data_IF_190619511181
#
_entry.id   IF_190619511181
#
_cell.length_a   1.000
_cell.length_b   1.000
_cell.length_c   1.000
_cell.angle_alpha   90.00
_cell.angle_beta   90.00
_cell.angle_gamma   90.00
#
_symmetry.space_group_name_H-M   'P 1'
#
loop_
_entity.id
_entity.type
_entity.pdbx_description
1 polymer ?
#
# COMPACT_ATOMS: atom_id res chain seq x y z
N UNK A 1 44.18 16.63 31.11
CA UNK A 1 43.45 17.52 32.09
C UNK A 1 42.38 16.38 33.05
N UNK A 2 42.45 16.52 34.33
CA UNK A 2 41.49 15.51 35.15
C UNK A 2 40.44 16.53 35.54
N UNK A 3 39.49 15.57 35.81
CA UNK A 3 38.03 16.18 36.15
C UNK A 3 38.44 16.59 37.68
N UNK A 4 39.62 16.12 38.50
CA UNK A 4 39.86 17.74 39.46
C UNK A 4 40.49 18.78 39.14
N UNK A 5 41.60 18.26 38.35
CA UNK A 5 42.14 19.66 37.54
C UNK A 5 41.55 20.50 37.26
N UNK A 6 39.94 20.34 36.32
CA UNK A 6 39.14 20.99 35.37
C UNK A 6 38.53 21.65 36.80
N UNK A 7 38.34 20.83 37.79
CA UNK A 7 37.52 21.43 38.68
C UNK A 7 37.68 22.88 39.71
N UNK A 8 38.95 22.65 39.64
CA UNK A 8 39.95 23.71 40.58
C UNK A 8 39.84 24.55 39.38
N UNK A 9 39.94 24.65 38.32
CA UNK A 9 40.04 25.79 37.51
C UNK A 9 38.98 26.62 37.51
N UNK A 10 37.63 25.92 37.31
CA UNK A 10 36.50 26.27 37.51
C UNK A 10 35.64 26.83 39.00
N UNK A 11 36.64 26.37 39.97
CA UNK A 11 35.69 26.84 41.08
C UNK A 11 34.55 25.73 41.42
N UNK A 12 35.09 24.60 41.45
CA UNK A 12 33.77 23.60 41.31
C UNK A 12 34.75 22.28 41.98
N UNK A 13 33.67 21.39 42.83
CA UNK A 13 34.20 19.97 43.15
C UNK A 13 33.98 19.02 42.07
N UNK A 14 35.25 18.55 41.96
CA UNK A 14 35.26 17.29 40.42
C UNK A 14 33.79 16.01 40.65
N UNK A 15 33.39 16.29 41.52
CA UNK A 15 32.08 15.49 41.31
C UNK A 15 30.18 16.05 40.56
N UNK A 16 30.85 17.58 41.19
CA UNK A 16 29.96 18.47 40.19
C UNK A 16 30.72 18.45 38.48
N UNK A 17 32.04 18.75 38.19
CA UNK A 17 32.09 18.62 36.96
C UNK A 17 31.94 16.96 36.49
N UNK A 18 31.93 15.75 37.17
CA UNK A 18 31.64 14.50 36.45
C UNK A 18 30.04 14.74 36.15
N UNK A 19 29.07 15.49 37.25
CA UNK A 19 27.47 15.35 36.54
C UNK A 19 27.09 16.24 35.26
N UNK A 20 27.85 17.16 35.39
CA UNK A 20 27.65 17.89 34.07
C UNK A 20 28.45 17.50 32.65
N UNK A 21 29.51 16.63 33.13
CA UNK A 21 29.61 15.51 31.86
C UNK A 21 28.68 14.59 31.25
N UNK A 22 28.45 14.12 32.44
CA UNK A 22 27.43 13.06 32.33
C UNK A 22 25.85 13.18 31.70
N UNK A 23 25.73 14.52 31.49
CA UNK A 23 24.61 15.40 31.37
C UNK A 23 23.21 15.28 32.36
N UNK A 24 23.45 15.11 34.03
CA UNK A 24 23.05 15.07 34.90
C UNK A 24 22.69 16.09 35.78
N UNK A 25 23.05 16.88 35.38
CA UNK A 25 22.80 18.36 36.12
C UNK A 25 22.68 19.38 34.76
N UNK A 26 21.76 20.40 34.36
CA UNK A 26 21.49 21.28 34.46
C UNK A 26 22.57 22.45 34.95
N UNK A 27 23.69 22.97 33.72
CA UNK A 27 24.50 24.07 33.93
C UNK A 27 24.42 25.51 33.56
N UNK A 28 24.89 26.51 34.52
CA UNK A 28 24.55 27.75 34.09
C UNK A 28 25.72 28.40 33.18
N UNK A 29 25.28 29.36 31.81
CA UNK A 29 25.73 29.44 30.83
C UNK A 29 27.17 30.29 31.18
N UNK A 30 27.56 30.63 32.47
CA UNK A 30 28.81 31.51 33.18
C UNK A 30 29.84 30.25 33.53
N UNK A 31 28.85 28.88 34.09
CA UNK A 31 30.19 27.68 34.17
C UNK A 31 30.80 26.87 33.04
N UNK A 32 29.52 26.94 32.23
CA UNK A 32 30.25 26.60 30.53
C UNK A 32 31.16 27.11 29.91
N UNK A 33 31.15 28.57 29.87
CA UNK A 33 31.86 29.41 29.39
C UNK A 33 33.57 29.37 30.27
N UNK A 34 33.36 29.36 31.52
CA UNK A 34 34.92 28.79 32.36
C UNK A 34 35.35 27.49 31.97
N UNK A 35 34.42 26.69 31.99
CA UNK A 35 35.02 25.28 31.67
C UNK A 35 35.52 25.56 30.20
N UNK A 36 35.02 26.51 28.97
CA UNK A 36 35.26 26.00 27.33
C UNK A 36 36.99 27.29 27.82
N UNK A 37 36.78 27.66 28.47
CA UNK A 37 38.28 28.83 28.43
C UNK A 37 39.29 27.93 29.84
N UNK A 38 38.44 27.24 30.47
CA UNK A 38 39.81 25.98 31.24
C UNK A 38 40.63 25.33 30.18
N UNK A 39 39.45 24.34 28.74
CA UNK A 39 39.73 23.71 28.06
C UNK A 39 40.28 24.33 26.69
N UNK A 40 40.17 25.33 26.43
CA UNK A 40 41.26 26.48 25.18
C UNK A 40 39.69 25.75 24.27
N UNK A 41 38.72 25.96 24.24
CA UNK A 41 37.79 25.78 23.18
C UNK A 41 36.74 26.46 23.39
N UNK A 42 35.68 26.61 22.26
CA UNK A 42 34.57 27.61 22.09
C UNK A 42 33.36 26.66 23.00
N UNK A 43 32.61 27.81 23.65
CA UNK A 43 31.14 26.89 23.92
C UNK A 43 30.25 26.23 23.09
N UNK A 44 30.62 26.44 21.54
CA UNK A 44 29.94 25.89 20.81
C UNK A 44 30.33 24.42 20.61
N UNK A 45 31.38 24.65 20.89
CA UNK A 45 32.42 23.24 20.49
C UNK A 45 31.76 22.21 21.47
N UNK A 46 32.06 22.87 22.97
CA UNK A 46 31.18 22.05 23.90
C UNK A 46 29.45 21.51 23.98
N UNK A 47 29.01 21.93 22.72
CA UNK A 47 27.45 21.86 22.67
C UNK A 47 27.29 20.97 21.56
N UNK A 48 28.52 20.69 20.03
CA UNK A 48 28.40 19.83 19.33
C UNK A 48 28.19 18.40 19.42
N UNK A 49 27.09 17.82 19.25
CA UNK A 49 26.60 16.40 19.48
C UNK A 49 27.63 15.70 18.62
N UNK A 50 28.84 15.68 17.49
CA UNK A 50 29.28 15.39 16.33
C UNK A 50 30.15 14.22 17.57
N UNK A 51 30.32 13.41 17.20
CA UNK A 51 31.24 12.44 18.27
C UNK A 51 32.79 13.02 17.90
N UNK A 52 33.54 12.40 19.13
CA UNK A 52 35.17 13.31 19.11
C UNK A 52 36.52 11.77 18.34
N UNK A 53 35.43 10.93 18.17
CA UNK A 53 36.05 9.70 18.05
C UNK A 53 34.95 8.49 17.70
N UNK A 54 35.42 7.37 17.08
CA UNK A 54 34.76 6.46 16.57
C UNK A 54 33.94 5.59 17.72
N UNK A 55 34.87 5.37 19.02
CA UNK A 55 34.01 4.72 20.06
C UNK A 55 32.97 5.62 20.52
N UNK A 56 33.51 6.94 20.69
CA UNK A 56 32.34 7.61 21.28
C UNK A 56 30.80 7.50 20.15
N UNK A 57 31.23 7.53 19.09
CA UNK A 57 30.16 7.78 18.24
C UNK A 57 29.31 5.96 18.08
N UNK A 58 30.11 4.86 18.47
CA UNK A 58 29.22 4.00 18.92
C UNK A 58 28.79 3.77 20.12
N UNK A 59 29.26 4.50 21.36
CA UNK A 59 28.38 4.81 22.01
C UNK A 59 27.18 5.10 22.80
N UNK A 60 26.90 6.46 21.82
CA UNK A 60 25.81 7.35 21.77
C UNK A 60 24.89 6.69 20.61
N UNK A 61 25.30 5.79 19.80
CA UNK A 61 24.63 4.47 19.08
C UNK A 61 23.91 3.54 19.83
N UNK A 62 24.91 2.97 20.90
CA UNK A 62 24.09 1.88 21.60
C UNK A 62 23.17 2.36 22.79
N UNK A 63 23.09 3.95 23.35
CA UNK A 63 22.39 4.35 24.24
C UNK A 63 21.25 4.55 23.53
N UNK A 64 21.67 5.42 22.26
CA UNK A 64 20.01 5.70 21.42
C UNK A 64 19.22 4.27 21.19
N UNK A 65 19.89 3.79 20.78
CA UNK A 65 19.31 1.90 20.76
C UNK A 65 18.48 1.07 22.08
N UNK A 66 19.60 1.77 23.22
CA UNK A 66 18.89 0.81 24.46
C UNK A 66 17.83 2.11 24.72
N UNK A 67 17.34 2.67 24.64
CA UNK A 67 16.54 3.65 24.81
C UNK A 67 15.18 3.95 23.90
N UNK A 68 15.31 3.15 22.69
CA UNK A 68 14.55 2.84 21.64
C UNK A 68 13.27 2.44 22.24
N UNK A 69 11.92 2.71 21.50
CA UNK A 69 10.73 1.85 21.67
C UNK A 69 10.94 -0.07 21.47
N UNK A 70 11.49 -0.08 20.34
CA UNK A 70 12.03 -1.51 19.94
C UNK A 70 12.58 -2.25 20.87
N UNK A 71 13.93 -1.35 21.49
CA UNK A 71 14.21 -2.44 22.68
C UNK A 71 13.91 -2.28 23.95
N UNK A 72 12.97 -1.65 24.34
CA UNK A 72 12.00 -1.46 25.43
C UNK A 72 11.01 -2.90 25.03
N UNK A 73 10.26 -3.00 23.88
CA UNK A 73 9.70 -4.45 23.48
C UNK A 73 9.90 -5.92 23.58
N UNK A 74 11.44 -5.87 23.36
CA UNK A 74 12.41 -6.88 23.88
C UNK A 74 12.26 -7.64 24.99
N UNK A 75 12.05 -6.38 26.01
CA UNK A 75 11.90 -6.86 27.71
C UNK A 75 13.41 -7.13 28.13
N UNK A 76 14.72 -6.50 27.57
CA UNK A 76 16.24 -6.59 27.64
C UNK A 76 16.69 -6.07 28.75
N UNK A 77 17.68 -5.94 29.15
CA UNK A 77 18.00 -5.51 30.14
C UNK A 77 18.82 -4.48 29.77
N UNK A 78 18.90 -3.14 30.38
CA UNK A 78 20.20 -2.38 29.71
C UNK A 78 21.49 -2.66 29.98
N UNK A 79 22.45 -2.10 29.47
CA UNK A 79 23.83 -2.64 29.33
C UNK A 79 24.54 -0.78 29.90
N UNK A 80 25.38 -1.03 30.61
CA UNK A 80 26.25 0.18 31.13
C UNK A 80 27.12 0.18 29.83
N UNK A 81 26.94 0.93 28.84
CA UNK A 81 27.91 1.35 27.72
C UNK A 81 29.13 1.92 28.03
N UNK A 82 29.42 2.30 28.71
CA UNK A 82 30.60 3.23 28.68
C UNK A 82 31.80 2.64 29.56
N UNK A 83 31.07 1.13 30.54
CA UNK A 83 31.75 0.11 30.66
C UNK A 83 32.40 -1.19 29.89
N UNK A 84 32.06 -0.81 28.94
CA UNK A 84 32.21 -1.92 28.19
C UNK A 84 33.70 -2.03 27.23
N UNK A 85 34.59 -3.33 26.95
CA UNK A 85 35.20 -3.24 26.59
C UNK A 85 35.07 -3.00 24.71
N UNK A 86 35.90 -3.03 23.71
CA UNK A 86 35.64 -1.86 22.95
C UNK A 86 35.18 -3.22 21.36
N UNK A 87 35.09 -4.65 21.45
CA UNK A 87 34.90 -5.34 20.59
C UNK A 87 33.87 -5.99 21.08
N UNK A 88 33.36 -5.68 22.90
CA UNK A 88 31.91 -5.78 23.20
C UNK A 88 30.39 -5.08 22.39
N UNK A 89 31.42 -3.50 22.47
CA UNK A 89 30.58 -2.61 22.07
C UNK A 89 30.29 -2.44 20.59
N UNK A 90 31.43 -3.15 19.81
CA UNK A 90 31.35 -2.97 18.11
C UNK A 90 30.24 -4.26 17.99
N UNK A 91 30.14 -5.52 18.65
CA UNK A 91 29.40 -6.67 19.05
C UNK A 91 27.85 -6.01 19.01
N UNK A 92 28.09 -5.59 19.81
CA UNK A 92 26.56 -5.36 20.66
C UNK A 92 25.94 -3.76 19.39
N UNK A 93 26.42 -2.83 18.93
CA UNK A 93 25.91 -2.29 17.89
C UNK A 93 25.93 -3.03 16.58
N UNK A 94 26.66 -3.79 16.51
CA UNK A 94 26.65 -4.64 14.62
C UNK A 94 25.75 -5.42 15.15
N UNK A 95 25.52 -5.52 16.45
CA UNK A 95 24.03 -6.73 16.14
C UNK A 95 22.92 -6.13 16.34
N UNK A 96 22.34 -5.23 17.09
CA UNK A 96 21.40 -4.08 17.03
C UNK A 96 21.07 -3.74 15.15
N UNK A 97 22.14 -3.56 14.95
CA UNK A 97 22.01 -3.00 13.75
C UNK A 97 21.53 -3.92 12.77
N UNK A 98 21.98 -4.89 12.74
CA UNK A 98 21.63 -6.53 11.87
C UNK A 98 20.16 -6.69 12.40
N UNK A 99 19.75 -6.43 13.95
CA UNK A 99 18.49 -7.03 14.05
C UNK A 99 17.61 -5.93 13.99
N UNK A 100 18.51 -4.64 14.04
CA UNK A 100 17.36 -3.51 13.38
C UNK A 100 16.74 -3.76 11.39
N UNK A 101 17.92 -4.55 10.73
CA UNK A 101 17.76 -4.66 9.05
C UNK A 101 16.89 -5.73 8.95
N UNK A 102 16.94 -6.80 10.15
CA UNK A 102 16.46 -8.18 10.15
C UNK A 102 14.72 -7.87 10.90
N UNK A 103 14.38 -7.36 11.68
CA UNK A 103 13.48 -6.70 12.05
C UNK A 103 12.33 -5.46 10.82
N UNK A 104 13.41 -4.80 10.26
CA UNK A 104 12.49 -3.83 8.82
C UNK A 104 12.43 -5.00 7.76
N UNK A 105 13.11 -6.09 7.43
CA UNK A 105 13.12 -7.07 6.65
C UNK A 105 11.80 -8.11 7.34
N UNK A 106 11.36 -7.72 8.42
CA UNK A 106 9.92 -8.86 9.21
C UNK A 106 8.74 -8.14 9.36
N UNK A 107 9.54 -6.76 9.32
CA UNK A 107 8.37 -5.81 9.94
C UNK A 107 7.44 -5.29 8.11
N UNK A 108 7.65 -6.00 7.44
CA UNK A 108 6.34 -6.66 6.37
C UNK A 108 5.97 -8.01 6.89
N UNK A 109 5.39 -7.64 8.00
CA UNK A 109 4.66 -8.71 9.25
C UNK A 109 3.04 -8.63 8.17
N UNK A 110 2.58 -9.83 8.19
CA UNK A 110 1.33 -9.24 7.61
C UNK A 110 0.26 -8.15 8.40
N UNK A 111 0.79 -8.45 9.60
CA UNK A 111 -0.08 -7.93 11.12
C UNK A 111 0.00 -5.96 10.51
N UNK A 112 1.44 -5.91 10.23
CA UNK A 112 1.76 -4.08 9.84
C UNK A 112 1.06 -3.80 8.66
N UNK A 113 1.04 -4.86 7.64
CA UNK A 113 0.59 -4.63 6.36
C UNK A 113 -0.66 -4.28 6.34
N UNK A 114 -1.50 -5.50 7.70
CA UNK A 114 -3.04 -5.10 7.45
C UNK A 114 -3.39 -4.34 7.95
N UNK A 115 -2.70 -3.38 9.20
CA UNK A 115 -2.77 -2.24 9.68
C UNK A 115 -2.50 -0.75 8.46
N UNK A 116 -2.06 -0.76 8.28
CA UNK A 116 -1.48 0.32 6.98
C UNK A 116 -2.24 -0.17 6.13
N UNK A 117 -2.83 -0.96 5.08
CA UNK A 117 -3.73 -0.86 4.41
C UNK A 117 -5.29 -1.00 4.87
N UNK A 118 -5.73 -0.82 6.52
CA UNK A 118 -6.49 -0.30 7.02
C UNK A 118 -6.46 1.11 7.02
N UNK A 119 -4.91 1.90 7.02
CA UNK A 119 -5.52 3.34 7.96
C UNK A 119 -5.73 4.00 6.17
N UNK A 120 -4.96 3.25 5.26
CA UNK A 120 -4.82 3.91 4.44
C UNK A 120 -6.24 4.26 3.08
N UNK A 121 -7.20 2.84 3.74
CA UNK A 121 -8.40 2.68 3.19
C UNK A 121 -9.35 3.87 3.94
N UNK A 122 -9.14 3.88 5.17
CA UNK A 122 -10.12 4.98 5.54
C UNK A 122 -9.73 6.51 5.25
N UNK A 123 -8.35 6.43 5.10
CA UNK A 123 -7.78 8.07 4.73
C UNK A 123 -8.46 7.85 3.20
N UNK A 124 -8.92 7.12 2.90
CA UNK A 124 -9.47 6.95 0.90
C UNK A 124 -10.86 7.41 0.72
N UNK A 125 -11.33 6.70 2.61
CA UNK A 125 -12.92 6.71 2.54
C UNK A 125 -13.18 8.37 2.44
N UNK A 126 -12.47 9.05 4.04
CA UNK A 126 -12.26 10.18 3.92
C UNK A 126 -12.61 11.29 3.29
N UNK A 127 -11.57 11.05 1.98
CA UNK A 127 -11.31 11.60 0.86
C UNK A 127 -12.27 11.81 -0.28
N UNK A 128 -12.92 10.74 0.03
CA UNK A 128 -13.94 10.45 -1.24
C UNK A 128 -13.33 9.49 -2.22
N UNK A 129 -12.00 8.90 -1.68
CA UNK A 129 -10.86 8.10 -2.96
C UNK A 129 -10.31 9.45 -3.59
N UNK A 130 -10.52 11.12 -3.78
CA UNK A 130 -9.53 11.84 -4.50
C UNK A 130 -9.02 12.80 -3.84
N UNK A 131 -7.92 13.07 -4.83
CA UNK A 131 -6.92 13.73 -4.37
C UNK A 131 -6.53 14.79 -4.86
N UNK A 132 -6.97 15.99 -4.69
CA UNK A 132 -6.99 17.42 -5.72
C UNK A 132 -5.52 17.41 -5.69
N UNK A 133 -4.40 17.77 -4.68
CA UNK A 133 -3.15 17.78 -5.43
C UNK A 133 -2.63 16.61 -6.26
N UNK A 134 -2.90 15.49 -6.49
CA UNK A 134 -2.33 14.61 -7.41
C UNK A 134 -3.61 14.71 -8.62
N UNK A 135 -4.13 15.42 -8.79
CA UNK A 135 -4.94 16.04 -9.91
C UNK A 135 -4.52 17.38 -10.49
N UNK A 136 -4.15 18.39 -9.59
CA UNK A 136 -3.44 19.36 -9.93
C UNK A 136 -1.83 19.11 -10.93
N UNK A 137 -1.20 18.33 -10.02
CA UNK A 137 0.31 17.80 -10.27
C UNK A 137 -0.23 16.92 -11.95
N UNK A 138 -1.26 15.83 -12.25
CA UNK A 138 -1.61 15.26 -13.31
C UNK A 138 -1.87 16.23 -14.50
N UNK A 139 -2.33 17.32 -14.39
CA UNK A 139 -2.47 18.62 -15.43
C UNK A 139 -1.71 19.55 -15.47
N UNK A 140 -0.92 19.60 -14.84
CA UNK A 140 0.44 20.47 -14.90
C UNK A 140 1.35 19.40 -15.23
N UNK A 141 1.57 17.53 -15.62
CA UNK A 141 2.23 17.56 -16.66
C UNK A 141 1.30 17.01 -17.85
N UNK A 142 0.55 16.91 -18.02
CA UNK A 142 -0.43 17.07 -19.28
C UNK A 142 -0.14 18.49 -20.20
N UNK A 143 -0.22 19.40 -19.29
CA UNK A 143 0.01 20.98 -20.22
C UNK A 143 1.40 21.13 -20.74
N UNK A 144 2.42 20.26 -20.02
CA UNK A 144 3.80 19.68 -20.28
C UNK A 144 4.15 19.67 -21.56
N UNK A 145 2.79 18.21 -21.82
CA UNK A 145 3.08 17.58 -23.39
C UNK A 145 2.35 17.81 -24.16
N UNK A 146 1.48 19.79 -23.90
CA UNK A 146 0.64 20.06 -24.65
C UNK A 146 -0.92 19.33 -25.22
N UNK A 147 -1.19 18.48 -24.47
CA UNK A 147 -2.38 17.79 -24.51
C UNK A 147 -3.57 18.63 -24.11
N UNK A 148 -4.69 18.27 -25.31
CA UNK A 148 -5.45 19.36 -26.03
C UNK A 148 -6.97 18.61 -24.96
N UNK A 149 -6.52 17.39 -25.84
CA UNK A 149 -8.04 16.31 -25.88
C UNK A 149 -8.12 15.31 -25.58
N UNK A 150 -8.96 13.93 -25.90
CA UNK A 150 -8.74 13.07 -25.87
C UNK A 150 -7.83 11.47 -25.52
N UNK A 151 -7.27 10.72 -25.88
CA UNK A 151 -6.39 9.81 -25.23
C UNK A 151 -5.16 10.20 -25.58
N UNK A 152 -5.04 10.12 -24.42
CA UNK A 152 -3.50 10.77 -24.19
C UNK A 152 -2.60 9.29 -24.54
N UNK A 153 -1.78 10.13 -25.86
CA UNK A 153 -0.98 8.90 -26.50
C UNK A 153 0.63 8.72 -25.95
N UNK A 154 0.67 7.71 -26.54
CA UNK A 154 2.53 7.18 -25.82
C UNK A 154 3.38 8.22 -25.95
N UNK A 155 3.36 9.00 -27.50
CA UNK A 155 4.22 9.89 -27.27
C UNK A 155 3.91 11.36 -26.91
N UNK A 156 2.78 11.84 -25.74
CA UNK A 156 2.52 12.57 -25.27
C UNK A 156 3.09 12.30 -23.87
N UNK A 157 3.21 11.04 -23.37
CA UNK A 157 3.91 10.52 -22.01
C UNK A 157 5.17 10.62 -21.84
N UNK A 158 5.74 10.08 -23.64
CA UNK A 158 7.34 10.19 -23.61
C UNK A 158 7.73 12.02 -23.25
N UNK A 159 6.83 12.61 -23.95
CA UNK A 159 7.12 14.48 -24.05
C UNK A 159 7.50 14.44 -22.23
N UNK A 160 6.22 14.45 -21.63
CA UNK A 160 6.21 14.42 -20.18
C UNK A 160 7.66 13.63 -19.37
N UNK A 161 7.93 12.84 -20.03
CA UNK A 161 9.70 12.32 -19.45
C UNK A 161 10.72 13.12 -20.18
N UNK A 162 10.53 13.59 -21.10
CA UNK A 162 11.21 14.30 -21.72
C UNK A 162 11.50 16.09 -21.02
N UNK A 163 10.35 16.45 -20.87
CA UNK A 163 10.24 17.74 -20.54
C UNK A 163 10.98 17.48 -18.81
N UNK A 164 10.49 16.49 -18.33
CA UNK A 164 10.84 16.29 -16.92
C UNK A 164 12.44 15.89 -16.70
N UNK A 165 12.85 16.32 -18.08
CA UNK A 165 14.49 16.01 -18.12
C UNK A 165 15.10 14.35 -18.31
N UNK A 166 13.83 13.40 -18.19
CA UNK A 166 14.15 11.95 -18.13
C UNK A 166 14.57 11.46 -19.64
N UNK A 167 15.47 10.72 -20.60
CA UNK A 167 15.25 9.81 -21.18
C UNK A 167 15.27 8.32 -21.12
N UNK A 168 14.34 7.57 -21.98
CA UNK A 168 13.71 6.30 -22.17
C UNK A 168 14.44 5.35 -22.50
N UNK A 169 14.67 4.52 -21.60
CA UNK A 169 15.63 3.27 -22.44
C UNK A 169 14.66 1.80 -22.46
N UNK A 170 14.71 1.40 -23.64
CA UNK A 170 14.07 0.12 -23.29
C UNK A 170 14.71 -1.24 -23.27
N UNK A 171 14.70 -2.02 -22.39
CA UNK A 171 15.23 -3.14 -22.78
C UNK A 171 15.03 -4.50 -22.52
N UNK A 172 15.84 -5.53 -23.05
CA UNK A 172 15.24 -7.17 -22.54
C UNK A 172 15.63 -7.72 -22.00
N UNK A 173 16.33 -6.88 -20.16
CA UNK A 173 17.30 -7.82 -19.84
C UNK A 173 16.88 -7.08 -18.45
N UNK A 174 15.53 -6.23 -18.06
CA UNK A 174 15.47 -6.40 -16.95
C UNK A 174 15.25 -7.21 -16.10
N UNK A 175 15.79 -7.17 -14.56
CA UNK A 175 15.66 -8.35 -13.45
C UNK A 175 14.51 -8.72 -13.70
N UNK A 176 14.19 -9.70 -13.49
CA UNK A 176 12.87 -10.72 -13.35
C UNK A 176 12.17 -9.99 -12.34
N UNK A 177 12.70 -9.56 -11.15
CA UNK A 177 12.00 -8.82 -10.09
C UNK A 177 11.23 -7.55 -10.00
N UNK A 178 11.73 -6.93 -11.13
CA UNK A 178 11.21 -5.75 -11.37
C UNK A 178 10.25 -5.37 -12.96
N UNK A 179 9.51 -4.14 -12.87
CA UNK A 179 8.69 -3.75 -13.40
C UNK A 179 8.90 -2.05 -14.83
N UNK A 180 10.42 -1.76 -13.84
CA UNK A 180 11.02 -0.29 -14.31
C UNK A 180 12.49 -0.24 -13.70
N UNK A 181 13.00 0.39 -14.11
CA UNK A 181 14.04 0.87 -13.09
C UNK A 181 14.14 2.57 -13.29
N UNK A 182 14.16 3.26 -12.58
CA UNK A 182 14.84 4.87 -12.36
C UNK A 182 16.27 5.10 -11.97
N UNK A 183 17.22 5.55 -12.69
CA UNK A 183 18.42 5.98 -12.98
C UNK A 183 18.41 7.48 -12.39
N UNK A 184 17.96 7.94 -11.47
CA UNK A 184 17.57 9.73 -10.94
C UNK A 184 19.27 10.09 -11.22
N UNK A 185 19.90 9.65 -11.06
CA UNK A 185 21.62 10.19 -11.19
C UNK A 185 22.13 10.68 -12.12
N UNK A 186 21.46 9.67 -13.36
CA UNK A 186 21.82 9.95 -14.92
C UNK A 186 20.03 10.45 -15.64
N UNK A 187 19.33 10.72 -15.09
CA UNK A 187 17.89 10.80 -15.31
C UNK A 187 17.47 10.17 -17.01
N UNK A 188 17.23 8.34 -16.52
CA UNK A 188 17.29 6.94 -17.56
C UNK A 188 16.25 6.78 -17.07
N UNK A 189 15.14 6.15 -17.40
CA UNK A 189 13.97 5.20 -17.00
C UNK A 189 14.26 4.04 -17.67
N UNK A 190 14.77 2.56 -17.52
CA UNK A 190 14.45 1.47 -18.20
C UNK A 190 13.31 0.74 -17.93
N UNK A 191 12.85 0.73 -19.22
CA UNK A 191 11.37 -0.24 -19.06
C UNK A 191 11.75 -1.15 -20.21
N UNK A 192 11.21 -2.51 -19.96
CA UNK A 192 10.59 -3.97 -20.82
C UNK A 192 10.75 -3.41 -22.42
N UNK A 193 11.00 -4.29 -23.16
CA UNK A 193 10.89 -4.23 -24.39
C UNK A 193 9.28 -5.25 -24.58
N UNK A 194 9.36 -5.90 -23.61
CA UNK A 194 7.90 -6.89 -23.32
C UNK A 194 7.09 -7.04 -22.56
N UNK A 195 5.93 -5.76 -22.91
CA UNK A 195 4.83 -6.28 -22.93
C UNK A 195 3.14 -6.10 -23.53
N UNK A 196 3.14 -6.63 -24.69
CA UNK A 196 1.34 -6.95 -24.90
C UNK A 196 0.17 -6.92 -23.89
N UNK A 197 0.90 -7.12 -22.60
CA UNK A 197 -0.12 -7.45 -21.88
C UNK A 197 -0.90 -6.47 -20.77
N UNK A 198 0.41 -5.59 -20.53
CA UNK A 198 -0.02 -4.11 -19.83
C UNK A 198 0.09 -2.87 -20.93
N UNK A 199 -0.83 -2.19 -20.52
CA UNK A 199 -0.20 -0.34 -20.85
C UNK A 199 0.96 0.24 -21.16
N UNK A 200 2.28 0.46 -21.55
CA UNK A 200 3.45 0.73 -21.51
C UNK A 200 3.02 2.72 -20.60
N UNK A 201 2.09 2.98 -21.08
CA UNK A 201 2.10 4.57 -20.56
C UNK A 201 2.17 4.08 -18.52
N UNK A 202 1.88 3.28 -18.82
CA UNK A 202 1.24 3.37 -17.12
C UNK A 202 2.86 2.99 -16.49
N UNK A 203 3.20 2.09 -16.93
CA UNK A 203 4.74 1.93 -16.07
C UNK A 203 5.53 3.09 -16.35
N UNK A 204 5.78 3.88 -17.25
CA UNK A 204 6.12 5.08 -17.74
C UNK A 204 5.67 5.85 -16.54
N UNK A 205 4.56 6.38 -16.61
CA UNK A 205 4.01 7.36 -15.31
C UNK A 205 4.22 6.88 -13.89
N UNK A 206 4.03 5.86 -13.37
CA UNK A 206 4.12 5.31 -12.02
C UNK A 206 5.84 4.95 -11.84
N UNK A 207 6.72 5.26 -12.78
CA UNK A 207 7.77 5.13 -12.59
C UNK A 207 8.69 6.89 -12.51
N UNK A 208 7.69 7.66 -13.31
CA UNK A 208 7.97 9.19 -13.01
C UNK A 208 7.47 9.66 -11.65
N UNK A 209 6.44 8.87 -11.56
CA UNK A 209 5.78 9.38 -9.85
C UNK A 209 6.60 10.10 -8.79
N UNK A 210 7.36 9.13 -8.23
CA UNK A 210 8.34 9.26 -7.15
C UNK A 210 8.78 10.19 -7.39
N UNK A 211 9.10 10.59 -8.90
CA UNK A 211 10.11 12.12 -9.03
C UNK A 211 9.99 13.33 -9.07
N UNK A 212 8.14 12.93 -9.39
CA UNK A 212 7.10 14.09 -9.35
C UNK A 212 6.83 14.95 -8.51
N UNK A 213 6.53 13.51 -7.39
CA UNK A 213 6.16 13.93 -6.07
C UNK A 213 7.46 14.37 -4.65
N UNK A 214 8.63 13.76 -5.35
CA UNK A 214 9.12 14.61 -4.63
C UNK A 214 9.33 13.13 -3.62
N UNK A 215 9.10 12.05 -4.10
CA UNK A 215 9.61 11.07 -2.62
C UNK A 215 11.02 10.12 -3.23
N UNK A 216 11.25 10.19 -1.71
CA UNK A 216 12.40 9.38 -1.49
C UNK A 216 12.37 7.84 -1.41
N UNK A 217 13.41 6.77 -0.94
CA UNK A 217 13.16 5.87 -0.48
C UNK A 217 12.52 5.68 0.37
N UNK A 218 11.32 4.66 0.11
CA UNK A 218 9.90 4.53 1.73
C UNK A 218 11.12 3.96 2.94
N UNK A 219 10.61 5.18 4.44
CA UNK A 219 11.12 4.40 5.71
C UNK A 219 10.71 3.18 6.16
N UNK A 220 9.19 3.09 5.65
CA UNK A 220 8.39 2.16 6.10
C UNK A 220 7.26 1.15 5.20
N UNK A 221 6.78 0.05 5.73
CA UNK A 221 5.41 -0.47 4.47
C UNK A 221 4.24 0.42 4.37
N UNK A 222 4.36 1.36 5.55
CA UNK A 222 2.96 2.54 5.03
C UNK A 222 3.27 3.29 4.19
N UNK A 223 4.48 4.40 4.13
CA UNK A 223 4.92 5.11 3.15
C UNK A 223 5.39 4.75 2.24
N UNK A 224 5.65 3.12 1.92
CA UNK A 224 5.73 2.56 0.82
C UNK A 224 4.66 1.90 0.09
N UNK A 225 3.26 1.73 0.77
CA UNK A 225 2.36 1.82 0.20
C UNK A 225 1.43 2.82 -0.13
N UNK A 226 1.66 4.06 0.39
CA UNK A 226 1.13 5.30 0.27
C UNK A 226 1.73 5.68 -1.27
N UNK A 227 3.08 5.88 -1.28
CA UNK A 227 4.11 6.07 -2.33
C UNK A 227 3.53 5.57 -3.53
N UNK A 228 3.25 4.26 -3.17
CA UNK A 228 2.60 3.53 -4.73
C UNK A 228 0.84 3.72 -4.62
N UNK A 229 0.34 4.23 -3.89
CA UNK A 229 -1.20 4.72 -4.38
C UNK A 229 -1.24 6.05 -5.12
N UNK A 230 -0.30 6.69 -4.64
CA UNK A 230 -0.25 8.01 -4.81
C UNK A 230 0.93 7.83 -6.38
N UNK A 231 1.61 7.02 -6.79
CA UNK A 231 2.26 6.60 -8.34
C UNK A 231 0.96 5.93 -8.78
N UNK A 232 0.22 5.46 -8.72
CA UNK A 232 -1.15 4.57 -9.53
C UNK A 232 -1.99 5.66 -9.68
N UNK A 233 -2.52 6.79 -8.93
CA UNK A 233 -3.58 7.52 -8.67
C UNK A 233 -2.98 8.81 -9.92
N UNK A 234 -1.64 9.33 -9.83
CA UNK A 234 -1.37 10.09 -10.69
C UNK A 234 -1.00 9.49 -12.24
N UNK A 235 -0.45 8.37 -12.44
CA UNK A 235 -0.85 7.58 -13.60
C UNK A 235 -1.77 7.25 -13.91
N UNK A 236 -3.12 7.48 -13.28
CA UNK A 236 -4.58 6.92 -13.92
C UNK A 236 -5.12 8.41 -14.82
N UNK A 237 -4.72 9.44 -12.77
CA UNK A 237 -5.37 10.72 -13.57
C UNK A 237 -4.80 11.39 -14.84
N UNK A 238 -3.24 11.05 -15.23
CA UNK A 238 -2.81 11.58 -16.33
C UNK A 238 -3.53 10.70 -17.53
N UNK A 239 -3.84 9.79 -17.08
CA UNK A 239 -4.13 8.79 -18.66
C UNK A 239 -5.46 8.67 -18.95
N UNK A 240 -6.37 9.70 -17.73
CA UNK A 240 -8.15 9.83 -17.54
C UNK A 240 -8.08 11.34 -17.09
N UNK A 241 -7.20 12.34 -17.95
CA UNK A 241 -7.73 13.13 -17.41
C UNK A 241 -8.85 13.85 -16.39
N UNK A 242 -8.76 14.24 -15.51
CA UNK A 242 -10.37 14.92 -15.24
C UNK A 242 -11.49 15.83 -15.64
N UNK A 243 -10.39 16.91 -16.36
CA UNK A 243 -10.58 17.65 -17.12
C UNK A 243 -11.76 17.09 -18.78
N UNK A 244 -10.84 15.97 -18.79
CA UNK A 244 -11.62 15.45 -19.84
C UNK A 244 -12.74 13.89 -18.94
N UNK A 245 -12.40 13.40 -18.01
CA UNK A 245 -13.30 12.66 -18.14
C UNK A 245 -14.61 13.06 -17.40
N UNK A 246 -14.23 14.13 -16.45
CA UNK A 246 -15.41 14.57 -15.60
C UNK A 246 -16.98 14.97 -17.08
N UNK A 247 -16.72 16.17 -17.42
CA UNK A 247 -17.77 16.14 -18.38
C UNK A 247 -18.05 15.10 -19.34
N UNK A 248 -17.16 13.92 -19.62
CA UNK A 248 -17.91 12.68 -19.84
C UNK A 248 -18.86 12.51 -19.10
N UNK A 249 -18.29 11.57 -18.13
CA UNK A 249 -19.17 11.08 -17.10
C UNK A 249 -20.37 11.77 -16.41
N UNK A 250 -20.30 13.23 -17.13
CA UNK A 250 -21.50 13.77 -16.49
C UNK A 250 -22.92 13.68 -17.23
N UNK A 251 -22.14 13.72 -18.79
CA UNK A 251 -23.00 13.51 -19.60
C UNK A 251 -23.58 12.12 -19.78
N UNK A 252 -22.91 11.30 -19.43
CA UNK A 252 -23.51 10.19 -19.43
C UNK A 252 -24.19 9.47 -18.05
N UNK A 253 -24.10 9.99 -17.08
CA UNK A 253 -24.82 9.65 -15.59
C UNK A 253 -26.64 11.06 -16.52
N UNK A 254 -26.57 11.76 -16.91
CA UNK A 254 -27.73 12.84 -17.45
C UNK A 254 -28.35 11.89 -18.36
N UNK A 255 -27.80 11.19 -19.29
CA UNK A 255 -28.23 10.56 -19.82
C UNK A 255 -28.39 8.76 -19.29
N UNK A 256 -28.14 8.56 -18.18
CA UNK A 256 -28.54 7.42 -17.98
C UNK A 256 -27.48 6.30 -18.32
N UNK A 257 -26.60 6.53 -18.86
CA UNK A 257 -25.46 5.71 -19.34
C UNK A 257 -24.20 5.69 -18.78
N UNK A 258 -24.25 5.92 -17.38
CA UNK A 258 -23.13 5.47 -17.08
C UNK A 258 -22.52 4.12 -16.53
N UNK A 259 -20.83 4.07 -17.40
CA UNK A 259 -20.58 2.91 -17.63
C UNK A 259 -18.88 3.01 -17.72
N UNK A 260 -18.49 1.83 -16.95
CA UNK A 260 -16.92 1.85 -16.57
C UNK A 260 -16.01 1.63 -18.15
N UNK A 261 -16.94 0.19 -18.72
CA UNK A 261 -16.24 0.36 -20.09
C UNK A 261 -16.14 1.25 -20.84
N UNK A 262 -17.32 2.08 -20.69
CA UNK A 262 -17.15 3.11 -21.41
C UNK A 262 -15.83 4.18 -21.36
N UNK A 263 -15.62 4.00 -20.20
CA UNK A 263 -14.28 5.00 -19.56
C UNK A 263 -13.17 4.30 -20.29
N UNK A 264 -13.25 2.99 -20.25
CA UNK A 264 -11.88 2.35 -20.93
C UNK A 264 -11.61 2.17 -21.52
N UNK A 265 -12.74 2.67 -23.12
CA UNK A 265 -13.17 2.21 -24.64
C UNK A 265 -12.52 3.39 -24.36
N UNK A 266 -13.14 4.81 -24.08
CA UNK A 266 -13.07 6.10 -24.45
C UNK A 266 -11.35 6.74 -24.11
N UNK A 267 -11.26 6.25 -23.37
CA UNK A 267 -9.87 6.78 -23.13
C UNK A 267 -8.41 5.60 -23.23
N UNK A 268 -8.96 4.35 -23.87
CA UNK A 268 -8.14 3.29 -24.48
C UNK A 268 -6.89 3.02 -23.01
N UNK A 269 -7.91 2.52 -21.99
CA UNK A 269 -6.83 2.40 -21.08
C UNK A 269 -7.79 1.08 -20.40
N UNK A 270 -6.74 0.03 -19.67
CA UNK A 270 -6.99 -1.61 -18.94
C UNK A 270 -8.38 -1.07 -18.31
N UNK A 271 -9.21 -2.26 -18.08
CA UNK A 271 -10.16 -2.00 -17.36
C UNK A 271 -10.19 -1.77 -15.96
N UNK A 272 -9.16 -2.41 -15.16
CA UNK A 272 -8.87 -2.10 -13.71
C UNK A 272 -8.23 -0.15 -13.54
N UNK A 273 -8.00 0.22 -14.87
CA UNK A 273 -7.73 1.41 -14.47
C UNK A 273 -8.71 2.40 -14.59
N UNK A 274 -9.63 1.97 -15.67
CA UNK A 274 -10.89 2.78 -15.85
C UNK A 274 -11.82 2.71 -14.85
N UNK A 275 -11.61 1.15 -13.76
CA UNK A 275 -12.72 1.06 -12.82
C UNK A 275 -12.10 1.88 -11.39
N UNK A 276 -10.54 1.91 -10.97
CA UNK A 276 -10.24 3.02 -9.92
C UNK A 276 -10.56 4.19 -10.22
N UNK A 277 -10.26 4.82 -11.58
CA UNK A 277 -10.27 6.36 -11.65
C UNK A 277 -11.97 6.25 -12.09
N UNK A 278 -12.55 5.69 -11.99
CA UNK A 278 -14.08 6.03 -11.86
C UNK A 278 -14.61 6.09 -10.44
N UNK A 279 -13.56 5.44 -9.28
CA UNK A 279 -13.82 5.37 -8.44
C UNK A 279 -13.24 6.77 -7.49
N UNK A 280 -12.37 7.61 -8.00
CA UNK A 280 -11.75 8.75 -7.81
C UNK A 280 -12.66 9.85 -8.16
N UNK A 281 -12.93 9.45 -9.33
CA UNK A 281 -14.12 11.00 -9.90
C UNK A 281 -15.40 10.58 -9.46
N UNK A 282 -16.41 9.66 -9.56
CA UNK A 282 -17.90 8.99 -9.05
C UNK A 282 -18.29 9.80 -8.14
N UNK A 283 -17.66 9.93 -6.53
CA UNK A 283 -17.96 10.48 -5.48
C UNK A 283 -17.84 12.17 -5.50
N UNK A 284 -16.59 12.21 -5.48
CA UNK A 284 -16.45 13.78 -5.40
C UNK A 284 -17.46 14.94 -6.69
N UNK A 285 -17.42 14.41 -8.04
CA UNK A 285 -17.96 15.09 -9.01
C UNK A 285 -18.98 14.48 -9.66
N UNK A 286 -19.52 13.47 -8.96
CA UNK A 286 -20.83 12.79 -9.15
C UNK A 286 -22.09 12.96 -8.39
N UNK A 287 -21.38 12.97 -7.08
CA UNK A 287 -21.97 12.89 -5.81
C UNK A 287 -22.72 11.13 -5.84
N UNK A 288 -22.11 10.16 -6.15
CA UNK A 288 -22.19 9.08 -6.28
C UNK A 288 -21.24 7.95 -5.59
N UNK A 289 -21.85 7.68 -4.59
CA UNK A 289 -21.05 6.45 -3.81
C UNK A 289 -21.24 5.23 -4.04
N UNK A 290 -19.88 4.66 -4.40
CA UNK A 290 -19.38 3.41 -5.09
C UNK A 290 -18.52 2.53 -4.03
N UNK A 291 -18.56 1.27 -4.66
CA UNK A 291 -17.75 0.28 -4.33
C UNK A 291 -16.91 0.15 -5.36
N UNK A 292 -15.55 -1.01 -5.67
CA UNK A 292 -14.69 -1.59 -6.34
C UNK A 292 -13.88 -3.05 -5.20
N UNK A 293 -13.89 -3.86 -5.68
CA UNK A 293 -12.96 -5.24 -5.40
C UNK A 293 -12.08 -5.91 -6.72
N UNK A 294 -10.95 -5.86 -6.57
CA UNK A 294 -10.43 -7.14 -7.10
C UNK A 294 -10.31 -8.36 -6.76
N UNK A 295 -10.95 -9.50 -7.19
CA UNK A 295 -10.91 -10.82 -6.61
C UNK A 295 -10.42 -11.98 -7.48
N UNK A 296 -9.50 -12.55 -6.80
CA UNK A 296 -9.25 -13.50 -7.46
C UNK A 296 -9.71 -15.08 -7.61
N UNK A 297 -9.96 -15.77 -8.83
CA UNK A 297 -10.59 -16.90 -9.58
C UNK A 297 -10.72 -17.93 -8.06
N UNK A 298 -9.82 -18.16 -7.00
CA UNK A 298 -9.92 -18.57 -5.79
C UNK A 298 -10.97 -17.71 -4.76
N UNK A 299 -11.06 -16.72 -4.86
CA UNK A 299 -12.64 -16.02 -4.36
C UNK A 299 -11.43 -15.16 -3.26
N UNK A 300 -10.22 -15.21 -3.10
CA UNK A 300 -9.45 -13.98 -2.50
C UNK A 300 -9.88 -12.57 -2.45
N UNK A 301 -9.98 -11.35 -1.90
CA UNK A 301 -9.93 -10.00 -2.19
C UNK A 301 -8.62 -9.81 -1.90
N UNK A 302 -7.70 -8.90 -3.01
CA UNK A 302 -6.52 -8.37 -3.23
C UNK A 302 -6.69 -6.69 -3.37
N UNK A 303 -7.74 -6.28 -3.62
CA UNK A 303 -8.08 -5.16 -3.41
C UNK A 303 -8.96 -5.04 -3.21
N UNK A 304 -10.07 -3.88 -2.14
CA UNK A 304 -10.83 -3.54 -1.83
C UNK A 304 -11.02 -1.87 -1.53
N UNK A 305 -11.98 -1.41 -2.40
CA UNK A 305 -12.53 0.12 -1.78
C UNK A 305 -14.03 0.26 -1.26
N UNK A 306 -14.58 1.00 -0.98
CA UNK A 306 -16.19 1.25 -0.75
C UNK A 306 -16.03 2.56 0.37
N UNK A 307 -17.31 3.41 -0.29
CA UNK A 307 -17.71 4.44 0.57
C UNK A 307 -19.49 4.34 0.44
N UNK A 308 -19.50 3.31 0.07
CA UNK A 308 -21.11 3.37 0.16
C UNK A 308 -21.83 2.42 0.84
N UNK A 309 -21.22 1.59 1.59
CA UNK A 309 -21.82 0.97 2.69
C UNK A 309 -21.74 -0.74 2.39
N UNK A 310 -21.19 -1.32 1.66
CA UNK A 310 -21.46 -2.49 0.79
C UNK A 310 -20.20 -3.50 2.10
N UNK A 311 -20.95 -4.30 2.73
CA UNK A 311 -20.38 -4.92 3.98
C UNK A 311 -19.53 -5.89 3.53
N UNK A 312 -18.34 -5.67 3.54
CA UNK A 312 -16.70 -6.68 2.85
C UNK A 312 -16.76 -7.39 3.71
N UNK A 313 -16.37 -8.47 3.64
CA UNK A 313 -15.92 -9.54 4.19
C UNK A 313 -14.30 -9.37 5.30
N UNK A 314 -14.46 -9.11 6.66
CA UNK A 314 -13.28 -8.75 7.31
C UNK A 314 -12.71 -9.63 8.24
N UNK A 315 -11.74 -9.96 8.51
CA UNK A 315 -10.65 -10.92 10.05
C UNK A 315 -11.35 -9.85 11.08
N UNK A 316 -11.29 -10.77 12.01
CA UNK A 316 -11.19 -9.83 13.82
C UNK A 316 -10.80 -8.78 13.69
N UNK A 317 -9.36 -8.71 13.20
CA UNK A 317 -9.18 -6.89 12.42
C UNK A 317 -9.09 -5.71 12.37
N UNK A 318 -10.13 -6.24 11.23
CA UNK A 318 -10.91 -5.51 10.09
C UNK A 318 -10.73 -5.13 8.82
N UNK A 319 -9.37 -6.39 8.63
CA UNK A 319 -8.68 -6.69 7.29
C UNK A 319 -9.46 -7.18 6.04
N UNK A 320 -9.52 -6.46 4.72
CA UNK A 320 -10.47 -7.38 3.90
C UNK A 320 -9.44 -8.21 2.74
N UNK A 321 -8.39 -7.20 2.70
CA UNK A 321 -7.38 -8.40 1.68
C UNK A 321 -7.05 -9.93 2.39
N UNK A 322 -6.92 -10.32 1.43
CA UNK A 322 -6.80 -11.82 1.95
C UNK A 322 -8.05 -12.74 2.46
N UNK A 323 -8.96 -11.91 2.85
CA UNK A 323 -10.59 -12.64 2.95
C UNK A 323 -11.08 -13.27 1.88
N UNK A 324 -12.13 -14.15 1.82
CA UNK A 324 -13.24 -14.64 0.33
C UNK A 324 -14.05 -13.49 0.61
N UNK A 325 -14.04 -13.11 -0.87
CA UNK A 325 -15.32 -12.44 -1.21
C UNK A 325 -16.49 -13.27 -1.19
N UNK A 326 -17.68 -12.84 -0.85
CA UNK A 326 -18.82 -13.67 -0.62
C UNK A 326 -19.32 -14.69 -2.16
N UNK A 327 -19.52 -15.84 -2.11
CA UNK A 327 -20.07 -16.36 -3.26
C UNK A 327 -21.10 -15.95 -4.05
N UNK A 328 -22.01 -15.31 -3.15
CA UNK A 328 -23.32 -14.58 -4.03
C UNK A 328 -22.99 -13.43 -4.44
N UNK A 329 -21.84 -12.23 -4.25
CA UNK A 329 -21.44 -10.68 -4.88
C UNK A 329 -20.65 -11.19 -6.49
N UNK A 330 -21.26 -10.31 -7.12
CA UNK A 330 -20.61 -10.31 -8.64
C UNK A 330 -19.60 -10.78 -8.89
N UNK A 331 -18.43 -10.30 -7.83
CA UNK A 331 -17.13 -10.56 -8.48
C UNK A 331 -16.61 -11.61 -7.93
N UNK A 332 -17.63 -12.61 -7.24
CA UNK A 332 -17.22 -13.84 -7.61
C UNK A 332 -18.57 -14.94 -8.62
N UNK A 333 -19.43 -14.28 -9.19
CA UNK A 333 -20.55 -14.79 -9.73
C UNK A 333 -20.01 -14.53 -11.07
N UNK A 334 -19.37 -13.62 -11.57
CA UNK A 334 -18.65 -13.84 -12.93
C UNK A 334 -17.93 -14.41 -13.31
N UNK A 335 -17.53 -14.99 -12.65
CA UNK A 335 -16.59 -16.36 -12.64
C UNK A 335 -17.16 -17.74 -13.53
N UNK A 336 -18.10 -17.80 -13.46
CA UNK A 336 -19.34 -19.02 -13.65
C UNK A 336 -19.68 -18.36 -15.05
N UNK A 337 -20.06 -17.20 -15.47
CA UNK A 337 -20.44 -16.96 -16.34
C UNK A 337 -20.10 -17.33 -17.99
N UNK A 338 -20.31 -18.07 -18.84
CA UNK A 338 -19.61 -18.69 -20.14
C UNK A 338 -19.09 -17.32 -21.00
N UNK A 339 -20.17 -16.07 -20.92
CA UNK A 339 -19.52 -15.11 -21.62
C UNK A 339 -18.63 -14.14 -20.73
N UNK A 340 -17.71 -14.21 -21.13
CA UNK A 340 -16.72 -13.36 -20.68
C UNK A 340 -16.03 -11.86 -21.13
N UNK A 341 -16.68 -11.61 -22.62
CA UNK A 341 -16.89 -10.68 -23.47
C UNK A 341 -17.43 -9.10 -23.08
N UNK A 342 -18.77 -9.34 -22.20
CA UNK A 342 -20.17 -8.48 -21.87
C UNK A 342 -19.39 -8.25 -20.86
N UNK A 343 -19.95 -7.04 -20.29
CA UNK A 343 -19.89 -6.40 -18.84
C UNK A 343 -21.24 -7.73 -18.18
N UNK A 344 -21.40 -7.69 -16.81
CA UNK A 344 -22.02 -8.60 -15.89
C UNK A 344 -22.76 -7.88 -15.28
N UNK A 345 -23.87 -7.49 -15.15
CA UNK A 345 -24.71 -7.23 -14.33
C UNK A 345 -25.42 -7.65 -13.08
N UNK A 346 -25.69 -7.87 -11.98
CA UNK A 346 -26.26 -8.11 -10.99
C UNK A 346 -26.78 -7.39 -10.15
N UNK A 347 -28.20 -7.57 -9.47
CA UNK A 347 -28.53 -6.80 -7.78
C UNK A 347 -27.94 -8.17 -6.88
N UNK A 348 -27.69 -7.36 -5.93
CA UNK A 348 -27.13 -7.98 -4.63
C UNK A 348 -27.99 -7.44 -3.52
N UNK A 349 -29.08 -8.61 -2.97
CA UNK A 349 -29.83 -8.02 -1.98
C UNK A 349 -28.80 -8.24 -0.64
N UNK A 350 -28.35 -7.69 0.59
CA UNK A 350 -27.60 -7.86 1.40
C UNK A 350 -28.52 -7.28 2.64
N UNK A 351 -27.99 -7.67 3.78
CA UNK A 351 -28.64 -7.29 4.99
C UNK A 351 -28.53 -5.47 5.15
N UNK A 352 -27.62 -4.97 4.61
CA UNK A 352 -27.02 -3.71 4.89
C UNK A 352 -27.80 -2.91 3.30
N UNK A 353 -28.39 -3.71 3.00
CA UNK A 353 -29.32 -2.86 1.40
C UNK A 353 -28.83 -3.74 0.25
N UNK A 354 -29.80 -3.06 -0.56
CA UNK A 354 -29.39 -3.76 -2.15
C UNK A 354 -28.50 -3.02 -2.62
N UNK A 355 -27.39 -3.36 -3.82
CA UNK A 355 -26.53 -3.29 -4.62
C UNK A 355 -26.75 -3.59 -5.63
N UNK A 356 -26.21 -2.68 -6.58
CA UNK A 356 -25.94 -3.33 -8.25
C UNK A 356 -24.59 -3.19 -8.50
N UNK A 357 -24.07 -4.09 -9.07
CA UNK A 357 -22.72 -3.95 -9.52
C UNK A 357 -22.41 -4.76 -11.15
N UNK A 358 -21.59 -4.00 -11.82
CA UNK A 358 -20.98 -4.37 -12.84
C UNK A 358 -19.91 -5.28 -12.70
N UNK A 359 -19.16 -6.73 -12.98
CA UNK A 359 -18.19 -6.80 -13.35
C UNK A 359 -17.61 -7.79 -14.28
N UNK A 360 -16.27 -7.37 -14.60
CA UNK A 360 -15.34 -8.17 -15.71
C UNK A 360 -14.63 -9.10 -14.95
N UNK A 361 -14.05 -10.29 -15.80
CA UNK A 361 -13.21 -11.31 -15.61
C UNK A 361 -11.78 -10.74 -16.70
N UNK A 362 -10.96 -10.28 -16.08
CA UNK A 362 -9.57 -9.48 -16.75
C UNK A 362 -9.03 -10.45 -17.55
N UNK A 363 -8.02 -9.96 -18.66
CA UNK A 363 -7.17 -11.18 -19.33
C UNK A 363 -6.67 -12.03 -18.80
N UNK A 364 -5.98 -13.33 -19.04
CA UNK A 364 -5.24 -14.12 -17.89
C UNK A 364 -6.50 -15.24 -17.07
N UNK A 365 -8.35 -14.44 -17.11
CA UNK A 365 -8.31 -15.20 -16.07
C UNK A 365 -8.70 -15.85 -14.89
N UNK A 366 -7.39 -14.89 -14.46
CA UNK A 366 -7.06 -15.18 -12.61
C UNK A 366 -7.80 -14.09 -11.57
N UNK A 367 -8.25 -13.29 -12.47
CA UNK A 367 -8.44 -11.98 -11.26
C UNK A 367 -10.37 -11.40 -12.43
N UNK A 368 -11.03 -10.79 -11.09
CA UNK A 368 -12.09 -10.40 -11.73
C UNK A 368 -12.34 -8.72 -10.95
N UNK A 369 -12.64 -8.08 -11.36
CA UNK A 369 -13.10 -6.54 -11.40
C UNK A 369 -14.40 -6.27 -10.98
N UNK A 370 -15.08 -5.81 -9.82
CA UNK A 370 -16.66 -5.60 -10.06
C UNK A 370 -16.35 -3.80 -9.66
N UNK A 371 -17.42 -3.18 -9.68
CA UNK A 371 -17.97 -1.29 -9.28
C UNK A 371 -18.82 -1.65 -9.17
N UNK A 372 -19.52 -1.23 -8.21
CA UNK A 372 -20.98 -0.92 -7.47
C UNK A 372 -21.61 0.23 -6.96
N UNK A 373 -22.95 0.26 -6.81
CA UNK A 373 -23.49 1.15 -6.04
C UNK A 373 -24.83 0.95 -5.34
N UNK A 374 -25.07 1.47 -4.06
CA UNK A 374 -26.37 1.18 -3.60
C UNK A 374 -27.34 1.45 -4.90
N UNK A 375 -28.37 0.92 -4.80
CA UNK A 375 -30.23 0.46 -5.51
C UNK A 375 -30.38 1.67 -5.48
N UNK A 376 -30.41 2.79 -5.09
CA UNK A 376 -31.00 4.11 -4.97
C UNK A 376 -30.09 4.81 -6.15
N UNK A 377 -28.70 4.80 -6.77
CA UNK A 377 -28.14 5.11 -7.75
C UNK A 377 -27.87 4.38 -9.22
N UNK A 378 -28.60 3.23 -9.33
CA UNK A 378 -28.53 2.19 -10.16
C UNK A 378 -28.70 2.84 -11.32
N UNK A 379 -30.35 4.19 -11.22
CA UNK A 379 -30.71 4.56 -12.48
C UNK A 379 -30.18 5.46 -13.52
N UNK A 380 -28.75 5.64 -12.90
CA UNK A 380 -27.88 6.39 -13.56
C UNK A 380 -26.84 5.23 -14.62
N UNK A 381 -27.07 4.31 -14.30
CA UNK A 381 -26.28 3.24 -15.25
C UNK A 381 -26.97 2.26 -16.05
N UNK A 382 -26.00 1.96 -17.35
CA UNK A 382 -25.91 0.51 -18.15
C UNK A 382 -26.08 -0.49 -17.48
N UNK A 383 -26.94 -1.16 -17.71
CA UNK A 383 -27.03 -2.67 -17.45
C UNK A 383 -28.15 -2.72 -16.11
N UNK A 384 -28.97 -1.36 -15.53
CA UNK A 384 -29.57 -1.56 -14.27
C UNK A 384 -30.83 -2.24 -15.44
N UNK A 385 -31.25 -2.25 -16.11
CA UNK A 385 -32.32 -3.59 -16.51
C UNK A 385 -31.89 -4.84 -16.39
N UNK A 386 -30.80 -5.30 -15.95
CA UNK A 386 -30.42 -6.60 -15.76
C UNK A 386 -31.45 -7.29 -14.59
N UNK A 387 -31.95 -8.03 -15.42
CA UNK A 387 -33.12 -9.54 -14.25
C UNK A 387 -32.02 -10.10 -13.19
N UNK A 388 -31.17 -10.79 -13.73
CA UNK A 388 -29.89 -11.21 -12.56
C UNK A 388 -29.93 -10.43 -11.15
N UNK A 389 -30.44 -11.18 -9.81
CA UNK A 389 -30.67 -11.12 -8.42
C UNK A 389 -29.87 -12.15 -7.94
N UNK A 390 -28.86 -11.77 -6.43
CA UNK A 390 -28.77 -12.65 -5.69
C UNK A 390 -29.40 -12.40 -4.29
N UNK A 391 -29.74 -12.92 -3.53
CA UNK A 391 -29.55 -12.94 -1.93
C UNK A 391 -28.27 -13.22 -1.29
N UNK A 392 -27.51 -12.67 -0.59
CA UNK A 392 -25.75 -12.32 0.41
C UNK A 392 -26.70 -12.18 1.79
N UNK A 393 -26.43 -13.47 2.55
CA UNK A 393 -26.94 -13.32 4.25
C UNK A 393 -25.41 -12.66 4.77
N UNK A 394 -24.35 -12.60 4.17
CA UNK A 394 -23.20 -12.19 4.59
C UNK A 394 -23.33 -10.72 5.46
N UNK A 395 -22.99 -10.38 6.48
CA UNK A 395 -22.05 -11.55 7.49
C UNK A 395 -21.88 -12.74 8.01
N UNK A 396 -23.51 -13.53 8.20
CA UNK A 396 -23.24 -14.53 8.21
C UNK A 396 -22.09 -15.77 7.69
N UNK A 397 -22.36 -16.51 8.81
CA UNK A 397 -21.00 -17.35 8.48
C UNK A 397 -21.58 -18.42 7.39
N UNK A 398 -23.29 -18.81 7.99
CA UNK A 398 -23.81 -19.80 7.07
C UNK A 398 -23.71 -19.64 5.58
N UNK A 399 -23.91 -18.22 5.52
CA UNK A 399 -24.17 -17.82 4.15
C UNK A 399 -23.18 -18.71 3.03
N UNK A 400 -22.03 -18.43 3.18
CA UNK A 400 -20.90 -18.91 2.01
C UNK A 400 -19.65 -19.15 2.61
N UNK A 401 -19.23 -19.43 4.04
CA UNK A 401 -18.40 -19.49 4.51
C UNK A 401 -17.89 -20.27 5.68
N UNK A 402 -19.13 -20.71 5.88
CA UNK A 402 -19.68 -22.21 6.53
C UNK A 402 -20.03 -23.24 5.48
N UNK A 403 -19.33 -24.54 5.39
CA UNK A 403 -19.69 -25.54 4.38
C UNK A 403 -21.42 -25.71 5.34
N UNK A 404 -21.96 -26.53 4.54
CA UNK A 404 -23.50 -26.99 4.48
C UNK A 404 -23.09 -28.59 5.34
N UNK A 405 -23.73 -28.44 6.29
CA UNK A 405 -23.90 -29.50 7.57
C UNK A 405 -23.17 -31.06 6.68
N UNK A 406 -24.36 -31.16 5.66
CA UNK A 406 -24.56 -32.18 4.93
C UNK A 406 -22.97 -32.65 3.93
N UNK A 407 -22.02 -31.84 3.88
CA UNK A 407 -20.86 -31.56 3.48
C UNK A 407 -19.92 -31.78 4.02
N UNK A 408 -19.83 -30.93 4.98
CA UNK A 408 -18.91 -31.31 6.48
C UNK A 408 -18.88 -32.50 6.89
N UNK A 409 -20.17 -32.99 7.38
CA UNK A 409 -20.50 -34.37 7.87
C UNK A 409 -19.70 -35.76 6.84
N UNK A 410 -19.89 -35.08 5.63
CA UNK A 410 -19.32 -36.29 4.79
C UNK A 410 -17.75 -35.99 4.50
N UNK A 411 -17.07 -34.93 4.20
CA UNK A 411 -15.75 -34.95 3.74
C UNK A 411 -14.61 -33.87 5.07
N UNK A 412 -15.58 -33.68 6.13
CA UNK A 412 -14.52 -32.81 6.85
C UNK A 412 -13.44 -33.72 7.62
N UNK A 413 -14.04 -35.08 8.12
CA UNK A 413 -12.85 -36.28 8.61
C UNK A 413 -12.10 -36.68 7.04
N UNK A 414 -12.92 -36.17 6.27
CA UNK A 414 -12.51 -37.59 5.08
C UNK A 414 -11.77 -36.55 3.50
N UNK A 415 -11.11 -35.20 4.21
CA UNK A 415 -10.36 -34.86 3.17
C UNK A 415 -9.24 -34.11 3.87
N UNK A 416 -8.00 -33.78 2.96
CA UNK A 416 -6.69 -33.54 3.47
C UNK A 416 -6.21 -32.61 2.34
N UNK A 417 -6.90 -31.27 2.42
CA UNK A 417 -6.50 -30.26 1.25
C UNK A 417 -4.74 -29.85 1.41
N UNK A 418 -4.29 -30.26 0.07
CA UNK A 418 -2.58 -30.16 0.30
C UNK A 418 -2.99 -28.56 -0.42
N UNK A 419 -2.46 -26.98 -0.03
CA UNK A 419 -2.67 -25.99 -0.65
C UNK A 419 -1.12 -25.79 -1.55
N UNK A 420 -1.50 -25.00 -2.58
CA UNK A 420 -0.60 -24.39 -3.35
C UNK A 420 0.04 -23.13 -2.58
N UNK A 421 0.67 -23.20 -2.19
CA UNK A 421 1.78 -22.08 -1.15
C UNK A 421 2.24 -21.42 -2.08
N UNK A 422 2.01 -19.78 -1.86
CA UNK A 422 2.96 -18.94 -2.55
C UNK A 422 3.79 -18.67 -1.70
N UNK A 423 4.83 -18.47 -2.44
CA UNK A 423 5.97 -18.12 -1.90
C UNK A 423 6.15 -16.82 -0.42
N UNK A 424 5.54 -16.49 -0.53
CA UNK A 424 5.01 -14.66 0.48
C UNK A 424 4.11 -15.46 1.71
N UNK A 425 3.56 -16.48 1.81
CA UNK A 425 2.99 -16.94 3.11
C UNK A 425 3.34 -17.73 3.88
N UNK A 426 5.08 -17.90 3.00
CA UNK A 426 6.01 -18.83 4.00
C UNK A 426 6.66 -18.38 5.62
N UNK A 427 6.52 -16.62 5.06
CA UNK A 427 7.00 -15.89 6.17
C UNK A 427 6.52 -15.75 7.52
N UNK A 428 4.94 -16.08 7.74
CA UNK A 428 4.25 -15.44 8.95
C UNK A 428 3.23 -16.03 9.38
N UNK A 429 3.23 -17.63 9.47
CA UNK A 429 2.28 -18.39 10.11
C UNK A 429 2.74 -19.38 10.81
N UNK A 430 1.87 -19.34 12.77
CA UNK A 430 1.91 -20.51 13.10
C UNK A 430 1.13 -21.37 13.13
N UNK A 431 1.36 -23.01 13.56
CA UNK A 431 0.42 -23.82 13.26
C UNK A 431 -1.56 -23.90 13.21
N UNK A 432 -2.26 -24.25 12.66
CA UNK A 432 -3.56 -24.74 12.18
C UNK A 432 -4.57 -24.30 11.25
N UNK A 433 -5.35 -25.19 10.18
CA UNK A 433 -5.80 -25.16 9.22
C UNK A 433 -5.20 -24.32 8.05
N UNK A 434 -5.01 -25.13 6.88
CA UNK A 434 -4.45 -24.42 5.90
C UNK A 434 -4.52 -23.19 5.32
N UNK A 435 -3.48 -22.20 5.14
CA UNK A 435 -4.17 -20.68 5.70
C UNK A 435 -4.26 -20.67 3.59
N UNK A 436 -5.70 -19.80 3.63
CA UNK A 436 -6.04 -19.52 2.25
C UNK A 436 -6.89 -20.51 1.39
N UNK A 437 -7.02 -21.66 2.05
CA UNK A 437 -8.04 -22.47 1.23
C UNK A 437 -9.56 -22.09 1.73
N UNK A 438 -10.41 -22.11 1.05
CA UNK A 438 -12.01 -22.55 1.23
C UNK A 438 -12.36 -23.77 1.32
N UNK A 439 -13.02 -24.44 2.27
CA UNK A 439 -13.51 -25.56 2.89
C UNK A 439 -14.61 -26.08 1.79
N UNK A 440 -15.49 -25.23 1.66
CA UNK A 440 -16.42 -25.20 0.95
C UNK A 440 -16.46 -25.27 -0.27
N UNK A 441 -15.22 -24.95 -1.20
CA UNK A 441 -14.81 -25.15 -2.44
C UNK A 441 -14.22 -26.36 -2.80
N UNK A 442 -13.40 -26.92 -1.63
CA UNK A 442 -12.72 -28.30 -1.53
C UNK A 442 -14.08 -29.63 -1.50
N UNK A 443 -15.06 -28.93 -0.90
CA UNK A 443 -15.97 -30.15 -0.31
C UNK A 443 -17.10 -30.35 -1.98
N UNK A 444 -17.03 -29.22 -2.41
CA UNK A 444 -17.97 -29.09 -3.64
C UNK A 444 -17.44 -29.66 -4.95
N UNK A 445 -15.78 -29.39 -5.07
CA UNK A 445 -15.05 -29.90 -5.76
C UNK A 445 -15.17 -31.78 -5.59
N UNK A 446 -14.58 -32.36 -4.27
CA UNK A 446 -14.73 -33.69 -4.21
C UNK A 446 -16.29 -34.33 -4.51
N UNK A 447 -17.70 -33.56 -3.83
CA UNK A 447 -18.53 -34.15 -4.43
C UNK A 447 -19.26 -34.72 -6.50
N UNK A 448 -18.19 -33.63 -6.67
CA UNK A 448 -18.72 -33.83 -8.06
C UNK A 448 -17.65 -34.74 -9.14
N UNK A 449 -17.01 -35.36 -8.31
CA UNK A 449 -16.12 -36.28 -8.91
C UNK A 449 -16.22 -37.64 -7.59
N UNK A 450 -17.21 -37.81 -6.94
CA UNK A 450 -16.83 -38.68 -5.89
C UNK A 450 -18.05 -40.30 -6.48
N UNK A 451 -17.99 -40.54 -7.80
CA UNK A 451 -18.79 -41.25 -8.93
C UNK A 451 -18.37 -42.38 -8.40
#
# INVERSE_FOLDING_TARGET
MTLAELGEKVGRAASQISTIENGKRETSVTLLTAIAEALGTEVADLLDPTPVDGRQGLELEAERNQASPMYSSLGLPQVRIKSLPQDALEAIVGLQRQLAEVLTRRAATPEEARRANRELRETMREKHNYFADLEEQAAELLSLAGYESGTVSQRETATIAEKLGFSLHYVSDLPSSTRSISDTANRRIYLPNADAAFDPRTHLLTSLAPHVLGHGAPKDFREFLQQRVDANYLAAAVLLPESAAVPVLTEAKRKRELSVEYLRDMFGVGYEMAAHRFTNLATEHLGLPVHFMKVHASGTIHKAYSNDGLPFPTDPLGAIEGQFACKRFTSRTVFRVADRFSPYYQYTDTPQGSYWCTARVLPGGDYAISVGVPFAHVKWFEGRESSIRSQSRCPDPSCCRTAPEELAAKWEDNSLPSAKMHASLLAAVPPGAVPGVDDTEVYEFLERHSG
#
